data_IF_551003880050
#
_entry.id   IF_551003880050
#
_cell.length_a   1.000
_cell.length_b   1.000
_cell.length_c   1.000
_cell.angle_alpha   90.00
_cell.angle_beta   90.00
_cell.angle_gamma   90.00
#
_symmetry.space_group_name_H-M   'P 1'
#
loop_
_entity.id
_entity.type
_entity.pdbx_description
1 polymer ?
#
# COMPACT_ATOMS: atom_id res chain seq x y z
N UNK A 1 30.53 -14.14 -12.25
CA UNK A 1 29.89 -13.84 -10.60
C UNK A 1 29.10 -14.17 -9.90
N UNK A 2 28.70 -15.78 -9.39
CA UNK A 2 27.36 -16.12 -9.54
C UNK A 2 27.71 -15.79 -7.50
N UNK A 3 26.49 -15.05 -7.44
CA UNK A 3 25.64 -15.28 -6.39
C UNK A 3 25.52 -15.77 -5.12
N UNK A 4 26.57 -16.65 -4.53
CA UNK A 4 26.40 -17.86 -3.58
C UNK A 4 26.38 -16.80 -2.72
N UNK A 5 24.91 -17.96 -1.80
CA UNK A 5 23.99 -17.44 -0.93
C UNK A 5 25.27 -16.94 0.14
N UNK A 6 25.17 -16.30 0.53
CA UNK A 6 26.11 -16.02 2.03
C UNK A 6 25.53 -16.36 3.51
N UNK A 7 25.98 -17.92 4.00
CA UNK A 7 25.19 -18.19 5.26
C UNK A 7 25.95 -17.65 6.47
N UNK A 8 25.70 -16.81 7.12
CA UNK A 8 26.48 -16.12 8.60
C UNK A 8 25.38 -16.94 9.81
N UNK A 9 26.59 -17.57 10.19
CA UNK A 9 26.41 -18.28 11.84
C UNK A 9 26.62 -17.06 13.21
N UNK A 10 25.55 -16.45 13.21
CA UNK A 10 25.43 -15.76 14.71
C UNK A 10 24.53 -15.51 15.51
N UNK A 11 24.40 -15.76 17.06
CA UNK A 11 23.57 -15.50 18.07
C UNK A 11 23.03 -14.58 18.06
N UNK A 12 21.63 -14.55 17.84
CA UNK A 12 20.89 -13.07 18.04
C UNK A 12 19.94 -13.37 19.37
N UNK A 13 19.76 -12.78 20.54
CA UNK A 13 19.12 -12.62 21.37
C UNK A 13 19.33 -14.27 22.41
N UNK A 14 19.81 -14.64 22.21
CA UNK A 14 19.87 -15.77 23.16
C UNK A 14 19.26 -17.13 22.34
N UNK A 15 18.78 -16.77 20.98
CA UNK A 15 18.13 -18.05 20.72
C UNK A 15 19.13 -18.69 19.50
N UNK A 16 19.25 -19.81 19.66
CA UNK A 16 20.28 -20.40 18.30
C UNK A 16 19.85 -20.48 17.04
N UNK A 17 20.19 -20.04 15.86
CA UNK A 17 19.26 -19.85 14.55
C UNK A 17 20.42 -19.75 13.57
N UNK A 18 19.96 -19.66 12.36
CA UNK A 18 20.89 -19.37 10.86
C UNK A 18 20.25 -18.25 10.04
N UNK A 19 20.93 -17.52 9.39
CA UNK A 19 20.50 -16.25 8.44
C UNK A 19 20.59 -16.84 7.00
N UNK A 20 19.79 -16.30 6.10
CA UNK A 20 19.89 -16.52 5.06
C UNK A 20 19.40 -15.59 4.09
N UNK A 21 19.84 -15.02 2.92
CA UNK A 21 19.41 -14.24 2.21
C UNK A 21 19.51 -14.97 0.46
N UNK A 22 18.48 -14.85 -0.19
CA UNK A 22 18.16 -14.94 -1.63
C UNK A 22 17.76 -13.89 -2.27
N UNK A 23 17.74 -14.24 -3.43
CA UNK A 23 16.81 -12.78 -4.71
C UNK A 23 15.61 -13.04 -4.28
N UNK A 24 14.56 -11.33 -4.09
CA UNK A 24 13.47 -11.45 -3.65
C UNK A 24 12.80 -12.10 -4.88
N UNK A 25 12.05 -13.09 -4.82
CA UNK A 25 10.78 -13.80 -5.69
C UNK A 25 9.79 -14.20 -5.21
N UNK A 26 8.42 -14.14 -5.11
CA UNK A 26 7.29 -14.07 -4.29
C UNK A 26 7.29 -15.48 -4.19
N UNK A 27 6.95 -16.54 -5.25
CA UNK A 27 7.19 -17.62 -5.27
C UNK A 27 8.22 -18.13 -4.38
N UNK A 28 9.38 -18.41 -4.62
CA UNK A 28 10.90 -18.90 -3.14
C UNK A 28 10.20 -18.20 -2.18
N UNK A 29 9.71 -16.79 -1.80
CA UNK A 29 9.96 -16.24 -0.83
C UNK A 29 8.06 -16.93 -0.12
N UNK A 30 7.38 -17.67 -1.03
CA UNK A 30 6.58 -18.38 -0.24
C UNK A 30 6.63 -19.96 0.10
N UNK A 31 7.13 -20.27 -1.09
CA UNK A 31 7.77 -21.96 -1.00
C UNK A 31 8.23 -21.88 0.58
N UNK A 32 9.44 -20.48 0.78
CA UNK A 32 10.33 -20.74 1.81
C UNK A 32 9.39 -20.34 3.07
N UNK A 33 7.99 -19.71 3.08
CA UNK A 33 7.48 -19.36 4.63
C UNK A 33 6.55 -20.63 4.69
N UNK A 34 5.87 -21.58 3.25
CA UNK A 34 5.71 -22.84 4.08
C UNK A 34 6.47 -24.04 4.73
N UNK A 35 8.04 -23.82 4.06
CA UNK A 35 8.77 -24.51 4.60
C UNK A 35 9.56 -24.40 6.19
N UNK A 36 9.69 -23.00 6.12
CA UNK A 36 9.90 -22.28 7.20
C UNK A 36 9.24 -20.96 8.05
N UNK A 37 7.81 -21.56 8.56
CA UNK A 37 6.73 -21.50 9.06
C UNK A 37 7.00 -19.80 10.29
N UNK A 38 7.91 -20.70 10.82
CA UNK A 38 8.58 -19.60 11.74
C UNK A 38 10.04 -19.07 11.59
N UNK A 39 10.27 -18.29 10.62
CA UNK A 39 11.44 -17.54 10.16
C UNK A 39 10.76 -15.98 9.87
N UNK A 40 11.61 -15.28 10.74
CA UNK A 40 11.28 -13.75 11.01
C UNK A 40 12.45 -13.33 9.70
N UNK A 41 11.52 -12.28 9.08
CA UNK A 41 12.32 -11.21 8.04
C UNK A 41 13.46 -10.17 9.36
N UNK A 42 14.34 -9.74 8.67
CA UNK A 42 15.28 -8.63 9.64
C UNK A 42 15.59 -7.64 8.58
N UNK A 43 14.96 -6.42 9.15
CA UNK A 43 15.29 -5.06 8.15
C UNK A 43 16.40 -4.89 8.16
N UNK A 44 17.37 -4.86 9.41
CA UNK A 44 18.90 -4.32 9.49
C UNK A 44 19.29 -5.55 8.61
N UNK A 45 19.54 -7.20 8.74
CA UNK A 45 20.60 -7.19 7.61
C UNK A 45 20.07 -8.04 6.48
N UNK A 46 18.61 -7.26 6.30
CA UNK A 46 17.88 -8.16 4.39
C UNK A 46 18.05 -9.30 4.49
N UNK A 47 17.81 -9.92 5.49
CA UNK A 47 17.64 -11.81 5.51
C UNK A 47 16.91 -12.07 6.46
N UNK A 48 16.77 -13.28 6.14
CA UNK A 48 15.39 -14.41 6.97
C UNK A 48 16.45 -15.24 7.87
N UNK A 49 15.93 -15.09 9.19
CA UNK A 49 16.22 -15.81 10.60
C UNK A 49 15.56 -16.84 10.57
N UNK A 50 15.76 -18.30 10.26
CA UNK A 50 15.58 -19.41 10.77
C UNK A 50 15.77 -19.46 12.34
N UNK A 51 15.11 -20.28 13.18
CA UNK A 51 15.34 -20.61 14.77
C UNK A 51 15.45 -21.77 14.50
N UNK A 52 16.72 -22.13 15.84
CA UNK A 52 17.02 -23.57 15.77
C UNK A 52 18.58 -23.84 15.97
N UNK A 53 18.80 -24.71 16.25
CA UNK A 53 20.30 -25.44 15.98
C UNK A 53 20.53 -25.85 14.87
N UNK A 54 19.44 -26.73 14.11
CA UNK A 54 19.79 -27.06 12.62
C UNK A 54 19.43 -26.07 11.46
N UNK A 55 19.18 -24.91 11.50
CA UNK A 55 18.77 -24.06 10.51
C UNK A 55 19.70 -23.89 9.73
N UNK A 56 20.89 -23.99 9.16
CA UNK A 56 22.09 -23.63 8.64
C UNK A 56 21.84 -25.11 8.16
N UNK A 57 21.65 -26.40 8.54
CA UNK A 57 21.41 -27.78 7.72
C UNK A 57 19.79 -27.92 6.48
N UNK A 58 19.29 -27.06 7.66
CA UNK A 58 17.41 -26.69 6.96
C UNK A 58 17.80 -26.19 5.71
N UNK A 59 18.42 -24.77 6.14
CA UNK A 59 18.47 -23.93 4.91
C UNK A 59 19.40 -24.71 4.10
N UNK A 60 20.25 -24.85 3.79
CA UNK A 60 21.34 -25.51 2.98
C UNK A 60 20.41 -26.30 1.94
N UNK A 61 19.40 -27.46 3.02
CA UNK A 61 18.50 -28.21 2.15
C UNK A 61 17.51 -28.16 0.99
N UNK A 62 17.25 -27.34 1.77
CA UNK A 62 16.20 -26.37 1.02
C UNK A 62 16.57 -25.89 0.01
N UNK A 63 17.78 -24.61 -0.02
CA UNK A 63 18.42 -24.51 -0.87
C UNK A 63 18.99 -25.25 -2.14
N UNK A 64 19.54 -26.62 -1.47
CA UNK A 64 20.30 -27.35 -2.47
C UNK A 64 18.49 -28.14 -3.62
N UNK A 65 17.12 -28.04 -2.80
CA UNK A 65 16.22 -28.38 -3.17
C UNK A 65 15.70 -27.00 -4.25
N UNK A 66 16.11 -26.08 -4.51
CA UNK A 66 15.63 -24.84 -4.45
C UNK A 66 16.59 -24.92 -6.14
N UNK A 67 17.95 -25.05 -6.13
CA UNK A 67 18.57 -24.90 -7.23
C UNK A 67 18.24 -26.45 -8.04
N UNK A 68 17.98 -27.31 -7.41
CA UNK A 68 17.83 -28.66 -8.38
C UNK A 68 16.87 -28.10 -8.90
N UNK A 69 15.43 -27.25 -8.81
CA UNK A 69 14.52 -27.45 -9.57
C UNK A 69 14.72 -26.08 -10.52
N UNK A 70 15.66 -25.66 -10.29
CA UNK A 70 16.22 -24.60 -11.53
C UNK A 70 17.01 -25.31 -12.60
N UNK A 71 15.90 -25.51 -13.84
CA UNK A 71 16.85 -26.08 -14.98
C UNK A 71 18.01 -25.10 -14.75
N UNK A 72 19.14 -25.69 -15.50
CA UNK A 72 20.10 -25.28 -15.96
C UNK A 72 20.27 -24.25 -17.00
N UNK A 73 19.50 -24.74 -18.21
CA UNK A 73 19.11 -24.23 -19.47
C UNK A 73 18.08 -23.33 -19.59
N UNK A 74 16.85 -23.40 -18.54
CA UNK A 74 15.71 -22.56 -18.19
C UNK A 74 16.01 -21.62 -18.99
N UNK A 75 17.25 -20.30 -18.90
CA UNK A 75 17.83 -19.21 -19.54
C UNK A 75 17.77 -19.35 -21.22
N UNK A 76 18.78 -20.15 -21.76
CA UNK A 76 18.74 -20.39 -22.74
C UNK A 76 17.65 -20.98 -23.81
N UNK A 77 16.56 -22.40 -22.88
CA UNK A 77 15.40 -22.17 -23.17
C UNK A 77 14.37 -20.84 -23.58
N UNK A 78 14.52 -20.25 -22.29
CA UNK A 78 13.48 -18.42 -22.48
C UNK A 78 14.36 -17.74 -23.60
N UNK A 79 15.09 -17.52 -23.97
CA UNK A 79 15.77 -17.13 -25.43
C UNK A 79 15.13 -17.64 -26.48
N UNK A 80 15.36 -18.97 -26.46
CA UNK A 80 15.32 -19.66 -28.11
C UNK A 80 13.15 -19.40 -28.18
N UNK A 81 12.51 -19.53 -26.91
CA UNK A 81 10.95 -19.23 -27.01
C UNK A 81 10.99 -17.68 -27.08
N UNK A 82 11.74 -16.91 -26.41
CA UNK A 82 11.81 -15.58 -27.26
C UNK A 82 11.78 -15.02 -28.92
N UNK A 83 13.02 -15.83 -29.23
CA UNK A 83 13.59 -15.87 -30.68
C UNK A 83 12.39 -16.39 -31.07
N UNK A 84 11.80 -17.56 -31.32
CA UNK A 84 10.54 -18.15 -31.77
C UNK A 84 9.15 -17.30 -31.78
N UNK A 85 8.23 -16.67 -30.31
CA UNK A 85 7.49 -15.79 -30.40
C UNK A 85 7.28 -14.90 -29.73
N UNK A 86 8.35 -13.77 -30.19
CA UNK A 86 8.39 -12.14 -29.56
C UNK A 86 7.42 -11.77 -28.97
N UNK A 87 7.50 -11.36 -27.86
CA UNK A 87 6.60 -10.17 -26.98
C UNK A 87 6.79 -8.29 -27.58
N UNK A 88 5.95 -8.53 -28.57
CA UNK A 88 6.06 -6.72 -29.27
C UNK A 88 5.41 -5.75 -28.47
N UNK A 89 6.09 -5.27 -27.79
CA UNK A 89 5.34 -4.36 -27.06
C UNK A 89 6.37 -2.96 -26.94
N UNK A 90 5.82 -1.60 -26.67
CA UNK A 90 6.13 -0.38 -26.66
C UNK A 90 6.98 -0.52 -25.04
N UNK A 91 6.70 -1.02 -24.16
CA UNK A 91 6.71 -1.23 -22.84
C UNK A 91 8.34 -2.47 -22.19
N UNK A 92 8.00 -3.02 -23.23
CA UNK A 92 9.50 -4.23 -23.49
C UNK A 92 10.89 -4.15 -23.88
N UNK A 93 11.92 -3.86 -23.30
CA UNK A 93 12.83 -3.52 -24.05
C UNK A 93 13.93 -4.94 -23.53
N UNK A 94 14.96 -5.62 -24.47
CA UNK A 94 16.03 -6.34 -24.20
C UNK A 94 16.90 -6.00 -24.14
N UNK A 95 17.89 -6.62 -23.27
CA UNK A 95 18.99 -6.59 -22.44
C UNK A 95 20.11 -8.34 -22.43
N UNK A 96 21.35 -7.81 -22.77
CA UNK A 96 21.79 -9.05 -22.41
C UNK A 96 21.71 -10.28 -21.33
N UNK A 97 20.93 -9.54 -20.46
CA UNK A 97 20.86 -10.25 -18.91
C UNK A 97 19.16 -10.58 -18.68
N UNK A 98 17.95 -10.16 -19.56
CA UNK A 98 16.94 -10.19 -19.37
C UNK A 98 16.07 -9.62 -20.34
N UNK A 99 14.62 -9.42 -19.91
CA UNK A 99 13.78 -8.17 -20.46
C UNK A 99 13.86 -6.95 -19.06
N UNK A 100 13.73 -5.93 -19.84
CA UNK A 100 13.53 -4.67 -19.20
C UNK A 100 12.22 -3.90 -18.85
N UNK A 101 11.26 -3.61 -18.24
CA UNK A 101 9.82 -3.69 -18.33
C UNK A 101 9.61 -1.73 -17.80
N UNK A 102 9.34 -1.04 -18.58
CA UNK A 102 9.47 0.41 -18.67
C UNK A 102 7.87 0.85 -18.15
N UNK A 103 6.83 0.57 -17.41
CA UNK A 103 5.71 1.20 -17.50
C UNK A 103 5.61 2.29 -16.54
N UNK A 104 4.17 2.88 -16.84
CA UNK A 104 3.39 3.74 -15.75
C UNK A 104 3.40 3.42 -14.71
N UNK A 105 3.56 3.52 -13.39
CA UNK A 105 2.99 3.22 -11.94
C UNK A 105 1.53 2.58 -11.84
N UNK A 106 1.30 1.38 -11.73
CA UNK A 106 -0.16 0.63 -11.15
C UNK A 106 -0.01 -0.67 -10.67
N UNK A 107 -0.84 0.02 -9.65
CA UNK A 107 -0.79 -1.29 -8.44
C UNK A 107 -0.84 -2.54 -9.31
N UNK A 108 -2.34 -2.91 -10.00
CA UNK A 108 -2.37 -3.77 -10.98
C UNK A 108 -0.84 -4.25 -11.47
N UNK A 109 -0.04 -3.52 -12.45
CA UNK A 109 1.43 -3.94 -13.08
C UNK A 109 2.00 -4.53 -12.48
N UNK A 110 2.25 -3.92 -10.70
CA UNK A 110 2.96 -4.58 -10.10
C UNK A 110 2.87 -5.49 -9.17
N UNK A 111 1.05 -5.69 -9.12
CA UNK A 111 0.65 -7.05 -8.68
C UNK A 111 0.79 -7.76 -9.28
N UNK A 112 0.95 -8.19 -10.95
CA UNK A 112 1.07 -9.13 -12.29
C UNK A 112 2.48 -9.14 -12.45
N UNK A 113 3.21 -8.28 -12.17
CA UNK A 113 5.24 -8.45 -12.28
C UNK A 113 5.66 -8.93 -11.15
N UNK A 114 5.39 -9.26 -10.18
CA UNK A 114 5.07 -10.19 -8.53
C UNK A 114 4.84 -11.38 -8.76
N UNK A 115 3.83 -11.73 -9.98
CA UNK A 115 3.55 -12.77 -10.14
C UNK A 115 4.80 -13.84 -10.72
N UNK A 116 5.25 -12.97 -11.81
CA UNK A 116 6.31 -13.24 -12.58
C UNK A 116 7.54 -14.09 -11.98
N UNK A 117 8.58 -15.31 -11.60
CA UNK A 117 9.22 -15.75 -10.69
C UNK A 117 10.72 -15.26 -11.15
N UNK A 118 11.46 -14.35 -10.59
CA UNK A 118 12.64 -13.57 -10.25
C UNK A 118 12.32 -12.26 -11.07
N UNK A 119 11.37 -11.54 -11.10
CA UNK A 119 11.34 -10.64 -11.73
C UNK A 119 11.66 -9.40 -10.11
N UNK A 120 12.37 -8.45 -10.95
CA UNK A 120 12.92 -7.49 -9.33
C UNK A 120 12.84 -6.14 -10.02
N UNK A 121 12.16 -5.27 -9.18
CA UNK A 121 12.34 -3.96 -9.38
C UNK A 121 13.62 -3.29 -9.14
N UNK A 122 14.21 -2.43 -10.33
CA UNK A 122 15.56 -1.92 -9.94
C UNK A 122 15.24 -0.39 -9.62
N UNK A 123 15.07 0.24 -8.33
CA UNK A 123 14.86 1.35 -8.29
C UNK A 123 15.87 2.90 -8.82
N UNK A 124 16.95 2.53 -9.36
CA UNK A 124 18.06 3.53 -9.86
C UNK A 124 17.30 3.51 -11.28
N UNK A 125 17.16 2.85 -12.13
CA UNK A 125 16.57 2.77 -13.24
C UNK A 125 14.87 2.75 -13.38
N UNK A 126 14.36 2.19 -12.64
CA UNK A 126 12.85 2.83 -12.33
C UNK A 126 12.05 1.54 -13.72
N UNK A 127 12.47 0.40 -13.69
CA UNK A 127 12.33 -0.71 -14.32
C UNK A 127 12.17 -1.73 -13.45
N UNK A 128 11.16 -2.67 -14.44
CA UNK A 128 11.28 -4.31 -13.95
C UNK A 128 12.55 -4.83 -14.70
N UNK A 129 13.23 -5.66 -13.96
CA UNK A 129 14.14 -6.66 -14.64
C UNK A 129 13.47 -8.60 -14.43
N UNK A 130 13.16 -9.00 -15.12
CA UNK A 130 12.57 -10.26 -15.73
C UNK A 130 13.70 -11.08 -16.37
N UNK A 131 14.52 -12.13 -15.95
CA UNK A 131 15.68 -13.25 -16.32
C UNK A 131 14.47 -13.77 -17.71
N UNK A 132 15.68 -14.13 -18.88
CA UNK A 132 14.89 -15.24 -19.89
C UNK A 132 14.80 -16.25 -19.51
N UNK A 133 15.08 -17.19 -18.27
CA UNK A 133 14.38 -17.93 -17.66
C UNK A 133 12.76 -18.02 -16.99
N UNK A 134 12.29 -16.72 -16.69
CA UNK A 134 11.11 -16.70 -16.78
C UNK A 134 9.59 -16.12 -17.84
N UNK A 135 10.71 -16.48 -19.18
CA UNK A 135 9.70 -15.56 -20.55
C UNK A 135 8.01 -16.12 -20.22
N UNK A 136 8.11 -17.58 -20.21
CA UNK A 136 6.80 -18.38 -20.63
C UNK A 136 5.86 -17.63 -19.55
N UNK A 137 6.39 -17.53 -18.01
CA UNK A 137 5.48 -16.70 -17.38
C UNK A 137 5.33 -15.09 -17.02
N UNK A 138 5.93 -14.81 -17.78
CA UNK A 138 6.11 -13.35 -18.37
C UNK A 138 5.06 -12.85 -19.43
N UNK A 139 4.99 -14.17 -20.57
CA UNK A 139 4.22 -14.37 -21.19
C UNK A 139 2.95 -13.73 -21.15
N UNK A 140 2.28 -15.29 -20.13
CA UNK A 140 1.09 -15.24 -19.46
C UNK A 140 0.46 -14.18 -18.77
N UNK A 141 1.21 -13.09 -18.34
CA UNK A 141 1.08 -12.07 -17.61
C UNK A 141 1.04 -10.64 -18.48
N UNK A 142 1.40 -11.04 -19.69
CA UNK A 142 2.00 -9.82 -20.29
C UNK A 142 0.71 -8.96 -20.98
N UNK A 143 -0.78 -9.98 -21.06
CA UNK A 143 -1.79 -8.88 -22.01
C UNK A 143 -2.25 -8.18 -20.22
N UNK A 144 -2.18 -8.57 -19.36
CA UNK A 144 -2.68 -7.71 -18.12
C UNK A 144 -1.96 -6.55 -18.00
N UNK A 145 -0.59 -6.72 -18.33
CA UNK A 145 0.43 -5.89 -17.84
C UNK A 145 -0.10 -4.86 -19.00
N UNK A 146 -0.05 -5.70 -20.15
CA UNK A 146 -0.34 -4.04 -21.48
C UNK A 146 -1.32 -3.65 -21.41
N UNK A 147 -2.39 -4.38 -21.18
CA UNK A 147 -3.70 -3.22 -20.71
C UNK A 147 -4.02 -2.13 -19.61
N UNK A 148 -3.07 -2.44 -18.57
CA UNK A 148 -3.25 -1.48 -17.36
C UNK A 148 -2.12 -0.26 -17.97
N UNK A 149 -1.15 -1.00 -18.35
CA UNK A 149 -0.40 0.18 -19.21
C UNK A 149 -0.67 0.85 -19.55
N UNK A 150 -1.77 0.75 -20.61
CA UNK A 150 -2.30 1.72 -21.79
C UNK A 150 -3.58 2.18 -20.90
N UNK A 151 -4.20 2.06 -19.87
CA UNK A 151 -5.50 2.12 -19.06
C UNK A 151 -4.89 3.24 -18.45
N UNK A 152 -3.58 3.55 -18.00
CA UNK A 152 -2.96 4.30 -17.07
C UNK A 152 -1.75 5.64 -17.68
N UNK A 153 -1.60 4.94 -18.95
CA UNK A 153 -0.90 5.97 -19.59
C UNK A 153 -1.37 6.72 -19.52
N UNK A 154 -0.19 8.89 -19.58
CA UNK A 154 -1.13 10.18 -18.80
C UNK A 154 -1.48 10.55 -20.11
N UNK A 155 -1.85 10.23 -21.38
CA UNK A 155 -2.79 10.64 -22.13
C UNK A 155 -4.05 9.85 -21.88
N UNK A 156 -4.40 8.98 -21.87
CA UNK A 156 -5.63 7.95 -21.48
C UNK A 156 -6.36 8.79 -20.14
N UNK A 157 -5.15 8.71 -19.33
CA UNK A 157 -5.83 9.59 -17.88
C UNK A 157 -6.32 10.96 -18.51
N UNK A 158 -5.78 12.07 -19.19
CA UNK A 158 -6.06 13.42 -19.63
C UNK A 158 -7.73 12.86 -20.41
N UNK A 159 -7.67 12.39 -21.44
CA UNK A 159 -8.83 11.96 -21.88
C UNK A 159 -10.06 11.33 -21.27
N UNK A 160 -9.70 10.09 -20.33
CA UNK A 160 -10.84 10.30 -19.50
C UNK A 160 -11.21 11.41 -18.15
N UNK A 161 -10.46 12.19 -18.38
CA UNK A 161 -10.51 13.64 -17.02
C UNK A 161 -11.15 14.79 -17.55
N UNK A 162 -10.84 14.41 -19.08
CA UNK A 162 -11.62 15.39 -19.92
C UNK A 162 -13.41 14.88 -20.52
N UNK A 163 -13.36 13.42 -20.95
CA UNK A 163 -14.58 12.86 -20.99
C UNK A 163 -15.45 12.91 -20.05
N UNK A 164 -14.75 13.21 -18.67
CA UNK A 164 -15.94 13.21 -17.25
C UNK A 164 -15.47 14.70 -16.65
N UNK A 165 -15.39 15.49 -17.70
CA UNK A 165 -15.20 17.08 -17.39
C UNK A 165 -16.81 17.87 -17.86
N UNK A 166 -17.80 18.07 -16.62
CA UNK A 166 -19.07 18.52 -17.20
C UNK A 166 -19.93 17.59 -16.58
N UNK A 167 -19.71 16.03 -16.22
CA UNK A 167 -20.59 15.47 -15.58
C UNK A 167 -20.98 15.77 -14.24
N UNK A 168 -22.20 15.66 -13.97
CA UNK A 168 -22.61 15.68 -12.56
C UNK A 168 -21.80 15.17 -11.30
N UNK A 169 -21.07 13.87 -11.79
CA UNK A 169 -20.10 13.19 -10.65
C UNK A 169 -19.28 14.22 -10.23
N UNK A 170 -18.71 14.89 -11.67
CA UNK A 170 -16.87 16.04 -11.35
C UNK A 170 -17.85 17.21 -10.82
N UNK A 171 -18.92 17.70 -11.16
CA UNK A 171 -20.02 18.76 -10.40
C UNK A 171 -20.04 18.71 -8.67
N UNK A 172 -20.13 17.35 -8.47
CA UNK A 172 -20.42 16.58 -6.80
C UNK A 172 -19.17 16.64 -6.50
N UNK A 173 -18.07 15.98 -7.01
CA UNK A 173 -17.20 15.82 -6.33
C UNK A 173 -16.03 17.29 -6.06
N UNK A 174 -16.69 18.61 -7.02
CA UNK A 174 -15.59 19.64 -6.80
C UNK A 174 -16.73 20.28 -5.52
N UNK A 175 -18.28 20.40 -5.46
CA UNK A 175 -18.83 20.88 -4.34
C UNK A 175 -18.12 20.14 -2.93
N UNK A 176 -18.18 18.69 -2.85
CA UNK A 176 -17.53 18.31 -1.79
C UNK A 176 -15.77 18.44 -1.34
N UNK A 177 -15.11 18.09 -2.45
CA UNK A 177 -13.85 19.21 -2.38
C UNK A 177 -13.52 20.53 -1.87
N UNK A 178 -14.75 21.66 -2.72
CA UNK A 178 -14.40 22.94 -2.36
C UNK A 178 -14.89 22.68 -0.67
N UNK A 179 -16.30 22.37 -0.40
CA UNK A 179 -16.37 22.01 1.52
C UNK A 179 -15.96 21.25 2.25
N UNK A 180 -15.05 20.48 1.57
CA UNK A 180 -13.82 19.76 2.77
C UNK A 180 -12.71 20.87 3.15
N UNK A 181 -12.57 21.98 2.12
CA UNK A 181 -11.48 22.82 2.49
C UNK A 181 -12.06 24.09 2.72
N UNK A 182 -13.38 24.60 3.25
CA UNK A 182 -13.64 25.13 4.38
C UNK A 182 -13.49 24.76 6.07
N UNK A 183 -13.55 23.67 6.02
CA UNK A 183 -12.51 22.66 7.25
C UNK A 183 -13.91 22.73 7.86
N UNK A 184 -15.36 23.03 7.88
CA UNK A 184 -16.24 23.10 8.79
C UNK A 184 -17.55 21.73 8.69
N UNK A 185 -17.71 21.42 9.46
CA UNK A 185 -18.41 19.64 9.43
C UNK A 185 -19.74 20.36 10.33
N UNK A 186 -21.30 19.77 10.29
CA UNK A 186 -22.52 19.78 10.83
C UNK A 186 -22.35 19.17 12.48
N UNK A 187 -22.74 20.08 13.10
CA UNK A 187 -22.29 19.15 14.49
C UNK A 187 -24.05 19.47 15.54
N UNK A 188 -25.00 18.17 15.77
CA UNK A 188 -25.92 18.20 16.59
C UNK A 188 -25.82 18.97 17.43
N UNK A 189 -26.82 20.52 17.66
CA UNK A 189 -27.11 21.26 18.98
C UNK A 189 -27.05 21.07 20.24
N UNK A 190 -27.74 19.52 20.28
CA UNK A 190 -28.37 19.21 21.86
C UNK A 190 -27.19 18.75 22.24
N UNK A 191 -26.15 18.19 21.86
CA UNK A 191 -24.68 17.36 22.06
C UNK A 191 -23.99 17.57 21.61
N UNK A 192 -22.78 18.34 21.79
CA UNK A 192 -21.56 19.13 21.16
C UNK A 192 -20.56 18.44 21.76
N UNK A 193 -19.26 18.50 20.74
CA UNK A 193 -17.88 17.61 21.16
C UNK A 193 -17.61 18.83 21.82
N UNK A 194 -16.46 18.00 22.53
CA UNK A 194 -15.57 18.84 23.27
C UNK A 194 -14.56 19.30 22.50
N UNK A 195 -13.95 20.57 22.67
CA UNK A 195 -13.60 21.84 21.83
C UNK A 195 -12.56 21.14 22.62
N UNK A 196 -10.99 21.14 21.02
CA UNK A 196 -9.82 21.21 21.48
C UNK A 196 -8.65 19.74 22.00
N UNK A 197 -10.43 18.28 21.64
CA UNK A 197 -9.84 17.08 21.82
C UNK A 197 -10.33 16.11 20.35
N UNK A 198 -9.54 15.11 20.30
CA UNK A 198 -9.19 14.32 19.39
C UNK A 198 -11.04 13.41 19.61
N UNK A 199 -11.79 14.05 18.54
CA UNK A 199 -12.98 13.08 18.42
C UNK A 199 -13.12 12.38 16.98
N UNK A 200 -13.92 11.09 17.01
CA UNK A 200 -14.00 10.25 15.73
C UNK A 200 -15.16 10.71 15.14
N UNK A 201 -15.57 10.95 13.91
CA UNK A 201 -16.67 11.22 12.67
C UNK A 201 -16.85 10.11 11.69
N UNK A 202 -17.38 9.75 11.53
CA UNK A 202 -18.55 9.39 10.02
C UNK A 202 -17.30 10.00 8.78
N UNK A 203 -17.77 11.12 8.46
CA UNK A 203 -17.17 11.84 7.34
C UNK A 203 -15.62 12.14 7.18
N UNK A 204 -15.03 12.28 8.63
CA UNK A 204 -13.56 12.88 8.51
C UNK A 204 -12.64 12.18 9.03
N UNK A 205 -13.09 11.09 9.53
CA UNK A 205 -12.79 10.15 11.00
C UNK A 205 -12.32 11.05 11.68
N UNK A 206 -10.64 11.05 12.68
CA UNK A 206 -10.37 11.50 13.72
C UNK A 206 -10.31 13.21 13.22
N UNK A 207 -10.87 14.08 13.87
CA UNK A 207 -10.31 15.32 13.65
C UNK A 207 -10.35 16.34 15.44
N UNK A 208 -10.16 17.49 14.89
CA UNK A 208 -9.60 18.35 16.73
C UNK A 208 -10.96 19.66 16.39
N UNK A 209 -12.30 19.76 17.10
CA UNK A 209 -13.14 20.62 16.86
C UNK A 209 -12.65 22.16 17.43
N UNK A 210 -12.10 22.82 16.61
CA UNK A 210 -11.49 24.22 16.88
C UNK A 210 -12.49 25.38 17.86
N UNK A 211 -13.52 25.47 17.20
CA UNK A 211 -14.62 26.64 17.21
C UNK A 211 -16.26 26.31 16.65
N UNK A 212 -17.18 26.31 17.41
CA UNK A 212 -18.11 26.24 17.26
C UNK A 212 -18.65 27.54 17.01
N UNK A 213 -19.49 27.87 15.80
CA UNK A 213 -19.96 28.85 15.24
C UNK A 213 -21.26 29.47 15.90
N UNK A 214 -22.30 28.36 15.78
CA UNK A 214 -23.86 28.85 16.37
C UNK A 214 -24.15 29.11 14.99
N UNK A 215 -23.84 29.23 14.06
CA UNK A 215 -24.57 29.12 12.66
C UNK A 215 -25.16 27.91 12.33
N UNK A 216 -26.15 27.89 11.90
CA UNK A 216 -27.80 26.76 11.73
C UNK A 216 -27.21 26.50 9.88
N UNK A 217 -27.07 25.38 10.24
CA UNK A 217 -26.74 24.33 8.95
C UNK A 217 -27.67 24.44 8.21
N UNK A 218 -27.73 25.11 6.98
CA UNK A 218 -28.81 24.59 5.48
C UNK A 218 -28.70 23.50 5.27
N UNK A 219 -29.92 22.26 5.53
CA UNK A 219 -29.37 21.11 5.08
C UNK A 219 -30.01 20.89 3.37
N UNK A 220 -30.94 21.88 2.94
CA UNK A 220 -31.06 21.22 1.53
C UNK A 220 -29.84 21.88 0.71
N UNK A 221 -29.11 22.65 1.19
CA UNK A 221 -27.97 23.19 0.64
C UNK A 221 -26.69 22.57 0.39
N UNK A 222 -26.62 21.48 1.92
CA UNK A 222 -25.40 20.74 1.78
C UNK A 222 -25.95 18.82 2.14
N UNK A 223 -27.27 19.10 1.81
CA UNK A 223 -27.50 17.35 1.24
C UNK A 223 -26.73 16.21 0.63
N UNK A 224 -25.92 16.96 -0.56
CA UNK A 224 -25.06 16.28 -1.33
C UNK A 224 -23.82 15.90 -0.72
N UNK A 225 -23.08 16.65 0.26
CA UNK A 225 -22.09 16.24 1.42
C UNK A 225 -22.50 15.64 2.80
N UNK A 226 -23.53 16.25 3.57
CA UNK A 226 -24.09 15.32 4.81
C UNK A 226 -25.55 15.23 4.24
N UNK A 227 -25.64 14.11 4.50
CA UNK A 227 -26.90 13.85 4.40
C UNK A 227 -27.79 13.88 5.30
N UNK A 228 -27.09 13.24 6.54
CA UNK A 228 -27.92 13.37 7.38
C UNK A 228 -27.76 14.44 8.31
N UNK A 229 -27.61 15.74 7.87
CA UNK A 229 -27.69 17.39 8.78
C UNK A 229 -29.31 17.43 8.18
N UNK A 230 -29.51 18.20 9.62
CA UNK A 230 -31.37 18.84 9.44
C UNK A 230 -30.85 19.94 9.91
N UNK A 231 -31.90 20.78 10.01
CA UNK A 231 -32.12 22.18 10.70
C UNK A 231 -31.24 22.36 11.86
N UNK A 232 -31.41 21.25 13.53
CA UNK A 232 -31.10 21.02 14.47
C UNK A 232 -29.43 20.79 14.63
N UNK A 233 -28.16 21.13 13.17
CA UNK A 233 -27.43 21.09 13.26
C UNK A 233 -26.75 22.67 13.06
N UNK A 234 -25.53 22.93 13.60
CA UNK A 234 -24.67 23.84 13.63
C UNK A 234 -23.48 23.80 13.45
N UNK A 235 -22.86 24.56 12.95
CA UNK A 235 -21.48 24.15 11.76
C UNK A 235 -20.39 24.72 13.43
N UNK A 236 -19.48 23.61 13.65
CA UNK A 236 -18.29 23.80 14.02
C UNK A 236 -17.76 23.73 12.79
N UNK A 237 -16.11 24.40 13.22
CA UNK A 237 -14.71 24.55 12.86
C UNK A 237 -13.75 23.31 13.17
N UNK A 238 -12.96 22.42 11.81
CA UNK A 238 -12.39 21.56 12.44
C UNK A 238 -10.79 21.61 12.20
N UNK A 239 -9.76 21.04 12.73
CA UNK A 239 -8.46 20.28 12.09
C UNK A 239 -7.82 19.27 12.41
N UNK A 240 -7.13 18.85 11.33
CA UNK A 240 -6.56 17.32 11.65
C UNK A 240 -5.91 17.59 12.90
N UNK A 241 -5.61 16.29 13.41
CA UNK A 241 -4.82 16.19 14.78
C UNK A 241 -3.37 15.88 14.21
N UNK A 242 -2.64 16.71 15.23
CA UNK A 242 -1.39 16.15 15.08
C UNK A 242 -0.41 15.16 15.67
N UNK A 243 0.73 14.15 15.71
CA UNK A 243 1.10 12.88 16.13
C UNK A 243 1.42 13.01 17.93
N UNK A 244 1.72 14.21 18.15
CA UNK A 244 1.19 14.06 19.99
C UNK A 244 0.08 14.10 20.34
N UNK A 245 -0.83 14.95 19.78
CA UNK A 245 -2.11 15.01 20.28
C UNK A 245 -3.18 13.27 20.31
N UNK A 246 -2.58 13.05 18.96
CA UNK A 246 -3.57 11.58 18.78
C UNK A 246 -2.77 10.54 19.95
N UNK A 247 -1.03 10.30 20.24
CA UNK A 247 -0.32 9.96 21.18
C UNK A 247 -1.16 10.42 22.95
N UNK A 248 -1.64 11.40 22.78
CA UNK A 248 -1.92 11.83 24.22
C UNK A 248 -3.58 11.67 24.52
N UNK A 249 -4.18 11.28 22.73
CA UNK A 249 -5.97 10.99 23.70
C UNK A 249 -6.11 9.51 24.33
N UNK A 250 -6.90 9.47 24.89
CA UNK A 250 -7.06 8.20 25.67
C UNK A 250 -7.96 7.53 24.51
N UNK A 251 -7.91 6.75 24.22
CA UNK A 251 -8.97 5.66 23.30
C UNK A 251 -10.40 5.07 24.37
N UNK A 252 -11.50 5.20 23.82
CA UNK A 252 -13.17 4.68 24.27
C UNK A 252 -12.32 2.95 23.87
N UNK A 253 -13.08 2.48 25.76
CA UNK A 253 -13.13 1.03 25.42
C UNK A 253 -14.52 0.58 25.08
N UNK A 254 -15.11 1.38 24.57
CA UNK A 254 -16.55 0.88 23.61
C UNK A 254 -16.27 1.10 22.58
N UNK A 255 -16.90 0.26 21.63
CA UNK A 255 -17.38 1.02 19.93
C UNK A 255 -18.48 1.55 20.48
N UNK A 256 -18.21 2.82 18.70
CA UNK A 256 -19.82 3.65 19.29
C UNK A 256 -21.29 2.63 19.05
N UNK A 257 -21.91 2.85 20.01
CA UNK A 257 -23.42 2.64 19.60
C UNK A 257 -24.24 3.36 18.46
N UNK A 258 -25.69 2.90 18.48
CA UNK A 258 -26.23 3.55 17.51
C UNK A 258 -26.33 5.62 17.61
N UNK A 259 -26.79 5.75 18.96
CA UNK A 259 -26.95 7.07 19.31
C UNK A 259 -25.57 8.09 18.94
N UNK A 260 -24.62 7.38 19.03
CA UNK A 260 -22.94 8.03 18.74
C UNK A 260 -23.01 8.30 17.53
N UNK A 261 -23.09 7.36 16.47
CA UNK A 261 -23.15 7.27 15.14
C UNK A 261 -24.09 8.38 14.56
N UNK A 262 -25.47 8.18 14.96
CA UNK A 262 -26.56 9.44 14.51
C UNK A 262 -26.24 10.69 15.28
N UNK A 263 -25.38 10.93 16.46
CA UNK A 263 -25.23 11.82 16.87
C UNK A 263 -24.07 12.19 15.87
N UNK A 264 -23.29 12.05 15.41
CA UNK A 264 -22.11 11.97 14.38
C UNK A 264 -20.45 12.06 14.85
N UNK A 265 -20.49 12.29 15.95
CA UNK A 265 -19.24 12.31 17.10
C UNK A 265 -19.16 11.15 17.60
N UNK A 266 -17.92 10.61 18.66
CA UNK A 266 -17.81 9.70 19.20
C UNK A 266 -16.48 10.00 19.93
N UNK A 267 -15.79 9.22 20.52
CA UNK A 267 -14.17 9.31 21.45
C UNK A 267 -13.59 8.28 20.82
N UNK A 268 -12.49 8.46 20.14
CA UNK A 268 -11.70 7.30 19.26
C UNK A 268 -11.83 6.00 19.82
N UNK A 269 -11.98 5.23 18.63
CA UNK A 269 -11.21 3.52 19.47
C UNK A 269 -9.76 3.54 19.58
N UNK A 270 -8.94 2.34 19.97
CA UNK A 270 -8.20 1.92 19.74
C UNK A 270 -7.41 1.38 18.75
N UNK A 271 -8.22 1.22 17.53
CA UNK A 271 -8.13 0.76 15.88
C UNK A 271 -8.00 1.87 15.22
N UNK A 272 -9.04 3.00 15.75
CA UNK A 272 -9.03 4.39 14.82
C UNK A 272 -7.62 5.35 15.01
N UNK A 273 -7.16 5.07 16.27
CA UNK A 273 -5.79 5.96 16.94
C UNK A 273 -4.97 4.82 16.45
N UNK A 274 -4.64 3.84 15.87
CA UNK A 274 -3.55 2.90 16.36
C UNK A 274 -3.41 3.53 14.25
N UNK A 275 -4.60 3.22 13.42
CA UNK A 275 -3.88 3.60 12.08
C UNK A 275 -3.89 5.63 12.37
N UNK A 276 -4.80 6.30 12.67
CA UNK A 276 -4.39 7.23 12.63
C UNK A 276 -2.90 7.73 12.95
N UNK A 277 -2.42 7.72 13.94
CA UNK A 277 -1.10 7.45 14.49
C UNK A 277 -0.21 6.88 13.14
N UNK A 278 -0.33 6.06 12.67
CA UNK A 278 0.62 5.36 12.02
C UNK A 278 0.57 6.34 10.32
N UNK A 279 -0.67 7.06 9.68
CA UNK A 279 -0.71 7.66 9.23
C UNK A 279 0.26 9.10 9.16
N UNK A 280 -0.22 9.73 10.44
CA UNK A 280 0.72 10.93 11.23
C UNK A 280 2.01 10.75 11.19
N UNK A 281 2.79 9.52 11.52
CA UNK A 281 4.25 9.26 11.42
C UNK A 281 4.61 9.14 9.93
N UNK A 282 3.85 8.54 9.13
CA UNK A 282 4.63 8.95 7.83
C UNK A 282 4.14 10.34 6.89
N UNK A 283 3.28 10.97 7.58
CA UNK A 283 3.49 12.15 7.57
C UNK A 283 4.37 13.40 7.61
N UNK A 284 4.59 12.92 9.05
CA UNK A 284 5.89 13.31 9.35
C UNK A 284 6.80 13.61 8.90
N UNK A 285 7.33 11.98 8.53
CA UNK A 285 8.48 11.66 7.81
C UNK A 285 8.60 12.10 6.46
N UNK A 286 7.55 12.17 5.53
CA UNK A 286 7.65 12.81 4.43
C UNK A 286 7.92 14.43 4.40
N UNK A 287 7.39 15.12 5.47
CA UNK A 287 8.03 16.26 5.33
C UNK A 287 9.24 17.02 5.87
N UNK A 288 9.79 15.93 6.94
CA UNK A 288 11.25 15.63 7.07
C UNK A 288 11.96 15.67 5.81
N UNK A 289 11.83 14.68 5.24
CA UNK A 289 12.79 14.46 4.15
C UNK A 289 12.58 15.60 2.83
N UNK A 290 11.42 16.13 2.55
CA UNK A 290 11.65 17.32 1.67
C UNK A 290 12.23 18.70 2.28
#
# INVERSE_FOLDING_TARGET
MEDQPDTHHEEDDGKIGETVSFPFDRMTVQRFRETFPRARWSEERKAWFVPGSTAARRIDRWLAREASRRDVFADQKGRDAYAFEPILSPYLNIDNKGFRIRTPYSRTIVEELRQVPFAQWQPELKVWRVPFASYDDLRRHWQAIEEAAKRHEPEERRKRAEARKGTEEERAARRRSAERRRRRIPLWAHDLPPIGRPISTTTYGIIIITEITGEVVDAELVADVYPDATDEHIWGKWRAPGLDELVRSWPSKTRPGAYEVERGWWQPTIEELREARRKARTNERKTRTA
#
